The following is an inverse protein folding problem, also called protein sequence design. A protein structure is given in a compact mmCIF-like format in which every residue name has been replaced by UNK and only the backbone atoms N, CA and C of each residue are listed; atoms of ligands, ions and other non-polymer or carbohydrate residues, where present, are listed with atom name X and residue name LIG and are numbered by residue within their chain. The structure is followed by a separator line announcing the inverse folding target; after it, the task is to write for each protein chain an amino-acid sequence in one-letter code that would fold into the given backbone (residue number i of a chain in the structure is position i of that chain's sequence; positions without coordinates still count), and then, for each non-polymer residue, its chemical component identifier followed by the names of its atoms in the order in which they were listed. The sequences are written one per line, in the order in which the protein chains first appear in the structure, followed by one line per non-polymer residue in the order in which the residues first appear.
data_IF_936108223146
#
_entry.id   IF_936108223146
#
_cell.length_a   1.000
_cell.length_b   1.000
_cell.length_c   1.000
_cell.angle_alpha   90.00
_cell.angle_beta   90.00
_cell.angle_gamma   90.00
#
_symmetry.space_group_name_H-M   'P 1'
#
loop_
_entity.id
_entity.type
_entity.pdbx_description
1 polymer ?
#
# COMPACT_ATOMS: atom_id res chain seq x y z
N UNK A 1 -10.21 -0.89 -12.16
CA UNK A 1 -9.38 -0.85 -11.35
C UNK A 1 -8.56 0.48 -10.91
N UNK A 2 -8.75 0.98 -9.66
CA UNK A 2 -8.32 2.84 -9.82
C UNK A 2 -7.26 2.47 -8.26
N UNK A 3 -6.50 2.22 -8.17
CA UNK A 3 -5.46 2.24 -7.03
C UNK A 3 -4.23 2.62 -7.24
N UNK A 4 -3.88 3.42 -5.68
CA UNK A 4 -2.75 3.96 -5.81
C UNK A 4 -1.85 3.56 -4.73
N UNK A 5 -0.40 2.88 -5.18
CA UNK A 5 0.35 2.55 -3.46
C UNK A 5 1.29 3.89 -3.45
N UNK A 6 1.71 4.13 -2.31
CA UNK A 6 2.12 4.99 -1.94
C UNK A 6 3.28 4.40 -0.90
N UNK A 7 4.71 4.52 -0.49
CA UNK A 7 5.80 4.84 0.19
C UNK A 7 6.91 3.70 -0.72
N UNK A 8 6.71 3.64 -1.83
CA UNK A 8 7.37 2.64 -3.18
C UNK A 8 8.47 4.15 -3.80
N UNK A 9 8.08 5.62 -3.87
CA UNK A 9 8.30 6.11 -4.68
C UNK A 9 10.21 6.56 -4.87
N UNK A 10 10.61 5.78 -3.95
CA UNK A 10 12.20 6.11 -4.24
C UNK A 10 12.82 4.81 -4.04
N UNK A 11 12.14 3.36 -4.24
CA UNK A 11 12.58 2.03 -4.57
C UNK A 11 13.04 1.95 -5.51
N UNK A 12 14.06 0.69 -5.93
CA UNK A 12 14.62 0.36 -7.37
C UNK A 12 13.38 -0.64 -7.61
N UNK A 13 13.46 -0.84 -8.51
CA UNK A 13 12.33 -1.77 -9.15
C UNK A 13 13.01 -2.28 -10.17
N UNK A 14 12.52 -3.85 -10.68
CA UNK A 14 12.85 -4.89 -11.82
C UNK A 14 11.15 -5.09 -12.15
N UNK A 15 10.75 -4.64 -13.33
CA UNK A 15 9.77 -4.83 -14.25
C UNK A 15 10.14 -6.47 -15.22
N UNK A 16 9.21 -7.44 -14.67
CA UNK A 16 9.05 -8.79 -15.18
C UNK A 16 8.50 -9.46 -16.23
N UNK A 17 7.60 -7.89 -16.42
CA UNK A 17 6.47 -8.39 -18.06
C UNK A 17 7.46 -8.27 -19.22
N UNK A 18 8.71 -7.38 -18.96
CA UNK A 18 9.54 -6.83 -19.78
C UNK A 18 10.30 -7.80 -20.25
N UNK A 19 10.77 -8.64 -21.67
CA UNK A 19 11.63 -9.59 -22.41
C UNK A 19 13.50 -9.21 -21.68
N UNK A 20 13.16 -7.48 -21.66
CA UNK A 20 14.64 -7.35 -20.93
C UNK A 20 13.93 -7.48 -19.28
N UNK A 21 14.62 -8.08 -18.52
CA UNK A 21 14.66 -7.85 -16.86
C UNK A 21 15.75 -6.82 -16.21
N UNK A 22 15.84 -5.54 -17.07
CA UNK A 22 17.34 -4.41 -16.86
C UNK A 22 15.98 -3.73 -15.88
N UNK A 23 16.54 -3.32 -14.43
CA UNK A 23 16.23 -2.25 -13.50
C UNK A 23 15.93 -1.30 -13.94
N UNK A 24 14.35 -0.74 -13.95
CA UNK A 24 14.33 0.36 -14.20
C UNK A 24 14.04 0.85 -13.04
N UNK A 25 14.37 2.45 -12.78
CA UNK A 25 14.05 3.39 -11.94
C UNK A 25 12.80 4.08 -12.11
N UNK A 26 12.12 4.18 -10.90
CA UNK A 26 10.97 4.25 -11.26
C UNK A 26 10.95 5.83 -11.48
N UNK A 27 10.40 6.74 -12.32
CA UNK A 27 10.01 7.82 -12.47
C UNK A 27 10.31 8.53 -11.58
N UNK A 28 11.33 9.29 -10.96
CA UNK A 28 11.80 9.67 -10.06
C UNK A 28 10.72 10.87 -9.58
N UNK A 29 9.79 11.50 -10.14
CA UNK A 29 9.03 12.28 -9.70
C UNK A 29 7.72 12.12 -9.28
N UNK A 30 7.42 10.34 -8.95
CA UNK A 30 5.90 10.38 -8.64
C UNK A 30 5.64 9.87 -7.50
N UNK A 31 5.32 10.91 -5.99
CA UNK A 31 5.23 10.28 -5.34
C UNK A 31 4.57 8.85 -4.52
N UNK A 32 3.63 8.41 -5.59
CA UNK A 32 2.77 7.50 -5.93
C UNK A 32 2.93 6.66 -7.18
N UNK A 33 2.43 5.28 -6.89
CA UNK A 33 2.31 4.69 -7.99
C UNK A 33 0.83 4.67 -8.54
N UNK A 34 0.69 4.76 -9.32
CA UNK A 34 -1.09 4.11 -10.24
C UNK A 34 -1.38 3.21 -10.57
N UNK A 35 -1.69 2.27 -10.97
CA UNK A 35 -2.02 1.00 -11.01
C UNK A 35 -3.16 1.27 -12.58
N UNK A 36 -2.30 1.01 -13.65
CA UNK A 36 -3.59 1.84 -14.67
C UNK A 36 -3.27 0.74 -15.90
N UNK A 37 -2.40 -0.46 -16.12
CA UNK A 37 -1.82 -1.24 -16.86
C UNK A 37 -1.69 -2.90 -16.40
N UNK A 38 -1.17 -3.55 -17.24
CA UNK A 38 -0.52 -4.93 -16.35
C UNK A 38 0.91 -4.58 -15.30
N UNK A 39 0.72 -4.96 -14.12
CA UNK A 39 1.84 -5.29 -13.35
C UNK A 39 2.78 -6.36 -13.23
N UNK A 40 3.57 -6.65 -13.19
CA UNK A 40 4.25 -7.15 -12.65
C UNK A 40 5.68 -6.72 -12.28
N UNK A 41 5.86 -5.91 -11.23
CA UNK A 41 6.99 -5.44 -11.15
C UNK A 41 7.86 -6.02 -9.69
N UNK A 42 8.78 -5.69 -9.31
CA UNK A 42 9.81 -5.73 -7.90
C UNK A 42 10.17 -4.78 -7.34
N UNK A 43 9.75 -4.30 -6.42
CA UNK A 43 10.52 -3.08 -5.24
C UNK A 43 11.43 -3.86 -4.76
N UNK A 44 12.57 -3.21 -4.51
CA UNK A 44 13.46 -3.58 -3.96
C UNK A 44 14.03 -2.74 -2.60
N UNK A 45 14.13 -3.71 -1.52
CA UNK A 45 14.60 -2.64 -0.27
C UNK A 45 13.71 -1.88 0.02
N UNK A 46 12.41 -1.85 0.02
CA UNK A 46 11.32 -1.11 0.70
C UNK A 46 11.14 -0.88 1.94
N UNK A 47 10.60 0.12 2.01
CA UNK A 47 10.38 0.94 3.36
C UNK A 47 9.38 -0.18 3.88
N UNK A 48 9.62 -0.39 5.57
CA UNK A 48 8.56 -1.32 6.54
C UNK A 48 7.58 -0.75 6.45
N UNK A 49 6.56 0.54 5.50
CA UNK A 49 5.49 0.64 5.19
C UNK A 49 4.98 1.03 4.46
N UNK A 50 4.37 0.09 3.85
CA UNK A 50 3.60 0.61 1.90
C UNK A 50 1.70 0.68 2.57
N UNK A 51 1.40 1.56 1.40
CA UNK A 51 0.12 1.84 1.57
C UNK A 51 -0.55 2.02 0.53
N UNK A 52 -2.04 0.95 0.02
CA UNK A 52 -2.66 0.89 -1.11
C UNK A 52 -3.75 1.46 -0.58
N UNK A 53 -4.42 2.64 -1.75
CA UNK A 53 -5.38 3.55 -0.95
C UNK A 53 -6.32 3.02 -2.62
N UNK A 54 -7.85 2.84 -2.11
CA UNK A 54 -8.50 2.25 -3.39
C UNK A 54 -9.34 3.73 -3.26
N UNK A 55 -9.12 4.27 -4.37
CA UNK A 55 -9.49 5.36 -5.40
C UNK A 55 -10.70 6.08 -5.59
N UNK A 56 -11.67 4.53 -6.06
CA UNK A 56 -12.82 4.29 -5.70
C UNK A 56 -13.59 4.21 -4.74
N UNK A 57 -13.05 4.17 -4.00
CA UNK A 57 -13.47 4.38 -2.57
C UNK A 57 -12.80 5.30 -1.50
N UNK A 58 -13.27 6.78 -1.40
CA UNK A 58 -12.79 7.14 -0.38
C UNK A 58 -12.64 7.43 0.92
N UNK A 59 -11.68 7.38 1.29
CA UNK A 59 -11.72 7.20 2.81
C UNK A 59 -10.91 6.05 3.28
N UNK A 60 -10.93 4.96 2.32
CA UNK A 60 -10.47 3.52 2.76
C UNK A 60 -8.83 3.02 2.07
N UNK A 61 -7.54 2.85 2.68
CA UNK A 61 -6.47 2.76 2.64
C UNK A 61 -6.23 1.21 3.37
N UNK A 62 -5.33 0.52 2.97
CA UNK A 62 -4.98 -0.45 3.16
C UNK A 62 -3.23 -0.36 4.13
N UNK A 63 -2.86 -0.40 5.21
CA UNK A 63 -1.64 -0.41 5.60
C UNK A 63 -0.50 -1.88 5.69
N UNK A 64 0.36 -1.87 4.84
CA UNK A 64 0.73 -3.05 4.74
C UNK A 64 2.10 -3.02 5.66
N UNK A 65 2.67 -3.50 6.50
CA UNK A 65 4.15 -3.39 7.61
C UNK A 65 4.46 -4.49 7.06
N UNK A 66 5.28 -4.71 6.88
CA UNK A 66 6.82 -5.36 6.77
C UNK A 66 7.78 -5.48 7.83
N UNK A 67 8.11 -6.45 8.27
CA UNK A 67 9.14 -6.21 9.28
C UNK A 67 10.31 -7.39 8.70
N UNK A 68 11.56 -6.70 8.56
CA UNK A 68 12.97 -6.68 8.12
C UNK A 68 13.14 -7.22 6.74
N UNK A 69 14.23 -6.37 6.29
CA UNK A 69 14.54 -6.40 4.73
C UNK A 69 13.31 -7.32 3.51
N UNK A 70 12.75 -6.08 3.17
CA UNK A 70 11.88 -6.59 2.65
C UNK A 70 12.03 -5.81 0.83
N UNK A 71 11.06 -7.01 0.03
CA UNK A 71 11.02 -6.60 -1.50
C UNK A 71 9.21 -6.58 -1.40
N UNK A 72 9.01 -5.93 -2.30
CA UNK A 72 7.60 -5.87 -2.84
C UNK A 72 7.36 -6.46 -4.41
N UNK A 73 6.46 -7.65 -4.51
CA UNK A 73 6.02 -7.85 -5.70
C UNK A 73 4.87 -7.19 -5.54
N UNK A 74 4.25 -6.17 -6.92
CA UNK A 74 2.99 -5.74 -7.29
C UNK A 74 2.58 -6.46 -8.53
N UNK A 75 1.53 -6.85 -8.53
CA UNK A 75 1.01 -7.88 -9.49
C UNK A 75 -1.00 -7.73 -9.70
N UNK A 76 -0.91 -6.93 -11.20
CA UNK A 76 -2.18 -6.66 -11.75
C UNK A 76 -1.86 -7.27 -12.80
N UNK A 77 -2.49 -8.67 -13.72
CA UNK A 77 -2.21 -8.90 -15.14
C UNK A 77 -3.32 -8.21 -16.04
N UNK A 78 -3.88 -7.07 -15.63
CA UNK A 78 -5.06 -6.67 -16.34
C UNK A 78 -6.10 -7.43 -17.39
N UNK A 79 -6.38 -6.99 -17.90
CA UNK A 79 -7.27 -7.80 -19.18
C UNK A 79 -5.91 -9.04 -19.83
N UNK A 80 -5.71 -9.64 -19.17
CA UNK A 80 -5.05 -11.12 -19.49
C UNK A 80 -6.14 -12.01 -20.61
N UNK A 81 -6.62 -11.29 -21.69
CA UNK A 81 -7.03 -12.53 -23.01
C UNK A 81 -5.96 -12.99 -23.36
N UNK A 82 -4.83 -13.86 -23.11
CA UNK A 82 -4.33 -14.87 -23.44
C UNK A 82 -2.53 -15.41 -22.90
N UNK A 83 -3.40 -15.56 -21.42
CA UNK A 83 -2.11 -15.59 -19.98
C UNK A 83 -3.53 -17.14 -19.87
N UNK A 84 -1.91 -18.48 -18.97
CA UNK A 84 -2.48 -19.79 -18.94
C UNK A 84 -2.83 -19.57 -17.19
N UNK A 85 -4.28 -18.62 -17.13
CA UNK A 85 -4.98 -19.03 -15.95
C UNK A 85 -5.19 -20.28 -15.79
N UNK A 86 -4.89 -20.89 -14.55
CA UNK A 86 -5.04 -22.60 -14.18
C UNK A 86 -6.87 -23.01 -14.41
N UNK A 87 -7.41 -23.44 -15.61
CA UNK A 87 -8.67 -24.09 -15.13
C UNK A 87 -9.65 -24.16 -14.60
N UNK A 88 -9.46 -24.31 -13.21
CA UNK A 88 -9.92 -24.31 -12.17
C UNK A 88 -10.37 -23.17 -11.21
N UNK A 89 -9.57 -21.89 -12.04
CA UNK A 89 -9.97 -20.89 -11.50
C UNK A 89 -11.87 -20.26 -11.87
N UNK A 90 -12.15 -20.14 -10.84
CA UNK A 90 -13.55 -19.23 -11.54
C UNK A 90 -13.70 -17.83 -11.69
N UNK A 91 -12.88 -17.37 -12.52
CA UNK A 91 -12.28 -16.07 -12.73
C UNK A 91 -12.87 -15.33 -13.73
N UNK A 92 -13.99 -14.94 -13.29
CA UNK A 92 -14.54 -13.65 -14.34
C UNK A 92 -13.66 -13.22 -14.77
N UNK A 93 -13.83 -12.92 -15.53
CA UNK A 93 -12.69 -12.12 -17.08
C UNK A 93 -12.47 -10.44 -16.49
N UNK A 94 -13.33 -10.28 -15.52
CA UNK A 94 -12.87 -8.88 -14.80
C UNK A 94 -12.66 -8.68 -13.05
N UNK A 95 -12.01 -10.04 -12.89
CA UNK A 95 -11.37 -10.01 -11.67
C UNK A 95 -10.58 -8.98 -11.24
N UNK A 96 -9.28 -8.87 -12.51
CA UNK A 96 -8.19 -7.98 -11.99
C UNK A 96 -8.92 -6.35 -12.00
N UNK A 97 -10.33 -6.13 -12.20
CA UNK A 97 -10.72 -5.47 -11.71
C UNK A 97 -10.97 -5.10 -10.62
N UNK A 98 -11.03 -6.06 -9.79
CA UNK A 98 -11.48 -6.03 -8.54
C UNK A 98 -10.04 -6.46 -7.20
N UNK A 99 -9.29 -6.77 -7.55
CA UNK A 99 -8.04 -7.53 -7.04
C UNK A 99 -6.34 -6.70 -7.57
N UNK A 100 -5.86 -6.50 -6.19
CA UNK A 100 -4.72 -6.01 -6.39
C UNK A 100 -3.91 -7.12 -5.62
N UNK A 101 -2.61 -7.70 -6.46
CA UNK A 101 -1.78 -8.36 -5.35
C UNK A 101 -0.49 -7.81 -5.02
N UNK A 102 -0.52 -7.15 -3.45
CA UNK A 102 0.75 -7.00 -3.21
C UNK A 102 1.47 -7.60 -2.03
N UNK A 103 2.35 -8.58 -2.71
CA UNK A 103 2.65 -9.74 -1.83
C UNK A 103 4.22 -9.12 -1.31
N UNK A 104 4.61 -9.19 0.00
CA UNK A 104 6.19 -9.17 0.50
C UNK A 104 7.24 -9.74 0.55
N UNK A 105 8.22 -9.92 -0.17
CA UNK A 105 9.18 -11.41 0.34
C UNK A 105 10.78 -10.56 0.55
N UNK A 106 11.79 -11.78 0.43
CA UNK A 106 12.85 -11.66 0.18
C UNK A 106 13.39 -11.97 -1.06
N UNK A 107 13.23 -11.46 -2.12
CA UNK A 107 13.51 -11.74 -3.87
C UNK A 107 14.82 -11.08 -3.81
N UNK A 108 16.23 -10.22 -3.48
CA UNK A 108 17.26 -9.80 -3.70
C UNK A 108 18.14 -10.73 -4.28
N UNK A 109 18.19 -11.83 -3.50
CA UNK A 109 18.98 -13.05 -3.01
C UNK A 109 18.56 -14.23 -2.24
N UNK A 110 19.39 -15.73 -2.51
CA UNK A 110 18.92 -16.68 -1.67
C UNK A 110 19.32 -16.62 0.29
N UNK A 111 18.09 -16.92 0.40
CA UNK A 111 18.84 -16.84 1.87
C UNK A 111 19.48 -18.13 2.09
N UNK A 112 20.64 -18.08 3.14
CA UNK A 112 21.54 -18.57 3.58
C UNK A 112 21.27 -19.33 5.03
N UNK A 113 21.02 -20.23 5.58
CA UNK A 113 20.57 -20.48 6.85
C UNK A 113 22.04 -21.84 7.12
N UNK A 114 23.02 -21.05 8.01
CA UNK A 114 23.95 -22.14 9.51
C UNK A 114 22.80 -23.13 9.95
N UNK A 115 23.62 -24.65 10.11
CA UNK A 115 22.49 -25.37 10.91
C UNK A 115 22.82 -24.94 12.17
N UNK A 116 20.66 -25.37 12.72
CA UNK A 116 19.99 -24.41 13.35
C UNK A 116 19.51 -22.87 13.55
N UNK A 117 20.09 -22.17 12.73
CA UNK A 117 19.34 -20.81 11.86
C UNK A 117 17.94 -21.21 11.47
N UNK A 118 17.33 -19.89 12.13
CA UNK A 118 15.48 -19.95 11.51
C UNK A 118 15.68 -18.36 11.03
N UNK A 119 14.79 -18.48 9.72
CA UNK A 119 14.41 -17.47 8.95
C UNK A 119 13.13 -17.14 9.54
N UNK A 120 12.53 -15.79 9.83
CA UNK A 120 11.39 -15.64 9.78
C UNK A 120 11.00 -13.88 9.26
N UNK A 121 10.09 -14.07 8.96
CA UNK A 121 9.19 -12.69 8.06
C UNK A 121 7.87 -12.77 8.72
N UNK A 122 7.38 -11.31 8.69
CA UNK A 122 6.14 -10.65 9.15
C UNK A 122 5.15 -10.03 8.14
N UNK A 123 4.21 -10.34 7.71
CA UNK A 123 3.22 -9.28 7.34
C UNK A 123 2.67 -8.86 7.88
N UNK A 124 1.94 -7.49 8.01
CA UNK A 124 0.62 -6.93 8.81
C UNK A 124 -0.58 -6.59 7.70
N UNK A 125 -1.30 -6.82 8.02
CA UNK A 125 -2.13 -5.32 6.83
C UNK A 125 -3.50 -5.08 7.82
N UNK A 126 -3.34 -3.82 7.82
CA UNK A 126 -4.38 -3.28 8.11
C UNK A 126 -5.19 -2.45 7.70
N UNK A 127 -6.84 -2.29 7.58
CA UNK A 127 -7.40 -1.76 7.22
C UNK A 127 -7.70 -0.08 7.83
N UNK A 128 -7.57 0.77 7.46
CA UNK A 128 -7.66 2.43 7.77
C UNK A 128 -8.25 3.17 7.19
N UNK A 129 -9.06 3.25 7.87
CA UNK A 129 -10.08 4.72 7.91
C UNK A 129 -9.53 5.86 7.76
N UNK A 130 -9.63 6.75 6.88
CA UNK A 130 -8.62 7.93 6.88
C UNK A 130 -9.34 9.01 8.22
N UNK A 131 -10.78 9.05 7.66
CA UNK A 131 -11.49 9.43 8.53
C UNK A 131 -11.29 9.33 10.35
N UNK A 132 -11.22 8.22 10.57
CA UNK A 132 -11.32 7.90 11.38
C UNK A 132 -9.91 7.85 12.01
N UNK A 133 -8.66 7.78 11.98
CA UNK A 133 -7.04 8.04 11.77
C UNK A 133 -7.19 9.43 12.21
N UNK A 134 -7.99 10.59 11.49
CA UNK A 134 -7.98 11.79 11.10
C UNK A 134 -7.82 12.35 12.80
N UNK A 135 -9.69 11.79 13.10
CA UNK A 135 -9.93 12.11 14.23
C UNK A 135 -9.27 11.12 15.22
N UNK A 136 -8.91 10.46 15.22
CA UNK A 136 -7.68 10.10 16.76
C UNK A 136 -6.65 11.22 16.88
N UNK A 137 -5.92 11.31 15.68
CA UNK A 137 -4.94 12.40 15.55
C UNK A 137 -5.38 13.50 16.52
N UNK A 138 -6.54 13.99 15.91
CA UNK A 138 -6.97 15.26 16.52
C UNK A 138 -7.28 15.30 17.97
N UNK A 139 -7.35 13.68 18.51
CA UNK A 139 -8.07 13.83 19.75
C UNK A 139 -6.59 13.48 20.47
N UNK A 140 -5.86 12.90 20.38
CA UNK A 140 -4.00 12.80 20.62
C UNK A 140 -3.73 14.17 20.70
N UNK A 141 -3.94 14.97 19.41
CA UNK A 141 -3.29 16.32 19.69
C UNK A 141 -3.89 17.26 21.00
N UNK A 142 -5.20 17.26 21.21
CA UNK A 142 -6.07 17.55 22.06
C UNK A 142 -5.31 17.37 23.69
N UNK A 143 -5.53 16.07 23.41
CA UNK A 143 -4.84 15.22 24.80
C UNK A 143 -3.43 15.76 25.27
N UNK A 144 -2.55 15.84 24.50
CA UNK A 144 -0.95 16.18 24.20
C UNK A 144 -0.62 17.73 24.89
N UNK A 145 -2.00 18.47 24.63
CA UNK A 145 -2.01 19.56 24.71
C UNK A 145 -3.47 19.96 25.66
N UNK A 146 -3.84 20.05 26.69
CA UNK A 146 -5.11 20.05 27.70
C UNK A 146 -5.54 21.47 27.33
N UNK A 147 -4.30 22.50 27.27
CA UNK A 147 -5.00 24.29 27.07
C UNK A 147 -5.81 24.08 25.90
N UNK A 148 -5.66 23.69 24.68
CA UNK A 148 -6.30 23.71 23.45
C UNK A 148 -7.84 23.24 23.79
N UNK A 149 -7.92 22.26 24.62
CA UNK A 149 -9.84 22.05 24.75
C UNK A 149 -10.07 23.04 25.45
N UNK A 150 -9.76 23.95 26.37
CA UNK A 150 -10.12 24.87 27.22
C UNK A 150 -10.53 26.57 26.46
N UNK A 151 -9.35 26.41 25.39
CA UNK A 151 -9.61 27.95 24.70
C UNK A 151 -9.63 28.16 23.55
N UNK A 152 -10.55 26.69 23.08
CA UNK A 152 -11.43 26.45 21.79
C UNK A 152 -12.71 27.75 21.66
N UNK A 153 -12.88 28.83 20.76
CA UNK A 153 -13.49 29.73 20.64
C UNK A 153 -15.09 28.91 21.16
N UNK A 154 -15.39 29.70 21.66
CA UNK A 154 -17.04 30.22 23.03
C UNK A 154 -17.71 30.92 21.30
N UNK A 155 -17.67 30.16 20.76
CA UNK A 155 -18.88 30.62 19.33
C UNK A 155 -20.33 30.73 20.11
N UNK A 156 -20.79 32.02 20.30
CA UNK A 156 -21.69 32.30 20.91
C UNK A 156 -22.79 31.76 20.49
N UNK A 157 -23.38 30.86 22.08
CA UNK A 157 -24.86 30.55 21.70
C UNK A 157 -25.50 31.59 20.80
N UNK A 158 -26.34 31.25 20.05
CA UNK A 158 -27.30 32.46 19.48
C UNK A 158 -28.50 32.60 20.53
N UNK A 159 -28.28 33.88 20.92
CA UNK A 159 -29.41 34.65 21.12
C UNK A 159 -30.23 35.30 20.29
N UNK A 160 -30.65 34.42 19.10
CA UNK A 160 -31.99 34.51 18.93
C UNK A 160 -33.50 34.12 19.52
N UNK A 161 -33.71 34.83 20.57
CA UNK A 161 -35.07 35.13 21.10
C UNK A 161 -35.39 36.24 21.40
N UNK A 162 -36.04 37.07 20.44
CA UNK A 162 -37.13 37.92 20.49
C UNK A 162 -37.40 38.69 19.05
#
# INVERSE_FOLDING_TARGET
MHCIISGLSKCKYVRLNQKDKTPINPDPNREYIKIEREYLDVFLEVPEVVEVSNMSRDGLKLRITCKDDNDVLIYNPWDESGRLVPEDSLHNKNEYLHCLGVGNGFLRSEITLQPKETWQSSQTIEIIDEKEEARIQQLQTLLSNPWDMLMGPCSNVDTDLY
#
